data_IF_014155938915
#
_entry.id   IF_014155938915
#
_cell.length_a   1.000
_cell.length_b   1.000
_cell.length_c   1.000
_cell.angle_alpha   90.00
_cell.angle_beta   90.00
_cell.angle_gamma   90.00
#
_symmetry.space_group_name_H-M   'P 1'
#
loop_
_entity.id
_entity.type
_entity.pdbx_description
1 polymer ?
#
# COMPACT_ATOMS: atom_id res chain seq x y z
N UNK A 1 -9.20 -65.37 -24.83
CA UNK A 1 -8.80 -64.01 -24.97
C UNK A 1 -9.50 -62.48 -24.79
N UNK A 2 -10.99 -63.11 -24.54
CA UNK A 2 -11.66 -61.72 -23.97
C UNK A 2 -12.18 -61.52 -22.28
N UNK A 3 -11.36 -61.86 -21.26
CA UNK A 3 -11.24 -62.20 -20.28
C UNK A 3 -10.28 -60.75 -19.85
N UNK A 4 -8.88 -61.31 -20.40
CA UNK A 4 -8.04 -59.69 -20.52
C UNK A 4 -8.40 -58.57 -21.07
N UNK A 5 -8.99 -58.60 -22.10
CA UNK A 5 -9.71 -56.99 -22.53
C UNK A 5 -10.90 -56.52 -21.55
N UNK A 6 -11.56 -57.34 -21.01
CA UNK A 6 -12.56 -56.64 -19.99
C UNK A 6 -12.01 -56.10 -18.65
N UNK A 7 -11.08 -56.67 -18.07
CA UNK A 7 -10.22 -56.07 -17.13
C UNK A 7 -9.40 -55.11 -17.08
N UNK A 8 -8.72 -55.23 -18.54
CA UNK A 8 -8.00 -54.11 -19.11
C UNK A 8 -9.11 -52.90 -19.19
N UNK A 9 -10.12 -52.75 -19.55
CA UNK A 9 -11.38 -51.78 -19.82
C UNK A 9 -11.96 -51.31 -18.33
N UNK A 10 -11.65 -52.61 -17.63
CA UNK A 10 -12.75 -52.04 -16.26
C UNK A 10 -11.68 -50.80 -15.32
N UNK A 11 -9.86 -51.33 -15.36
CA UNK A 11 -8.80 -50.67 -14.75
C UNK A 11 -9.10 -49.49 -15.27
N UNK A 12 -8.85 -49.23 -16.56
CA UNK A 12 -9.11 -47.90 -17.03
C UNK A 12 -10.06 -46.85 -16.90
N UNK A 13 -11.51 -47.41 -16.89
CA UNK A 13 -12.24 -46.93 -16.20
C UNK A 13 -12.43 -46.11 -14.99
N UNK A 14 -11.83 -47.17 -14.14
CA UNK A 14 -11.53 -46.82 -12.76
C UNK A 14 -10.31 -45.30 -12.33
N UNK A 15 -9.49 -45.41 -13.34
CA UNK A 15 -8.38 -44.66 -13.22
C UNK A 15 -9.29 -42.88 -13.75
N UNK A 16 -10.20 -42.70 -14.33
CA UNK A 16 -10.48 -41.43 -14.84
C UNK A 16 -11.78 -40.63 -13.55
N UNK A 17 -11.60 -41.34 -13.01
CA UNK A 17 -12.80 -40.68 -11.63
C UNK A 17 -12.17 -40.37 -10.48
N UNK A 18 -11.26 -40.37 -10.45
CA UNK A 18 -9.88 -40.10 -9.35
C UNK A 18 -9.18 -38.56 -9.99
N UNK A 19 -9.57 -37.57 -10.64
CA UNK A 19 -9.56 -36.20 -10.86
C UNK A 19 -10.88 -35.26 -10.71
N UNK A 20 -10.68 -35.33 -9.35
CA UNK A 20 -12.13 -34.41 -8.77
C UNK A 20 -10.73 -32.96 -8.08
N UNK A 21 -10.44 -32.62 -9.28
CA UNK A 21 -9.70 -31.35 -8.63
C UNK A 21 -10.38 -30.34 -7.74
N UNK A 22 -9.89 -30.50 -6.59
CA UNK A 22 -11.03 -29.99 -5.30
C UNK A 22 -10.27 -28.28 -5.64
N UNK A 23 -11.09 -27.68 -6.87
CA UNK A 23 -11.03 -26.03 -6.32
C UNK A 23 -11.53 -25.71 -4.80
N UNK A 24 -10.19 -25.92 -4.08
CA UNK A 24 -10.74 -25.22 -2.35
C UNK A 24 -11.00 -23.84 -2.63
N UNK A 25 -12.38 -24.27 -2.26
CA UNK A 25 -12.95 -22.91 -1.97
C UNK A 25 -12.34 -22.56 -0.68
N UNK A 26 -11.42 -21.49 -1.07
CA UNK A 26 -10.96 -20.70 0.36
C UNK A 26 -12.28 -19.95 0.95
N UNK A 27 -12.70 -20.87 2.07
CA UNK A 27 -13.33 -20.29 2.84
C UNK A 27 -13.29 -19.30 3.78
N UNK A 28 -13.62 -18.17 2.73
CA UNK A 28 -13.42 -16.62 3.13
C UNK A 28 -13.82 -17.12 5.25
N UNK A 29 -12.91 -16.96 5.89
CA UNK A 29 -13.35 -17.07 7.25
C UNK A 29 -13.45 -16.07 7.90
N UNK A 30 -14.82 -16.10 8.58
CA UNK A 30 -15.33 -14.77 8.88
C UNK A 30 -14.36 -13.58 9.49
N UNK A 31 -14.61 -12.67 9.54
CA UNK A 31 -13.31 -11.45 10.04
C UNK A 31 -14.04 -11.86 11.63
N UNK A 32 -12.95 -12.04 12.67
CA UNK A 32 -13.38 -12.25 13.90
C UNK A 32 -13.67 -10.96 14.44
N UNK A 33 -14.75 -10.79 15.58
CA UNK A 33 -15.81 -9.60 16.28
C UNK A 33 -14.23 -8.56 16.64
N UNK A 34 -13.37 -8.43 17.20
CA UNK A 34 -12.41 -8.62 17.92
C UNK A 34 -11.72 -7.69 16.83
N UNK A 35 -11.10 -8.53 16.11
CA UNK A 35 -10.33 -7.56 14.51
C UNK A 35 -11.63 -6.25 13.86
N UNK A 36 -12.61 -6.55 13.70
CA UNK A 36 -13.82 -5.25 13.42
C UNK A 36 -13.70 -4.22 14.30
N UNK A 37 -13.75 -4.75 15.80
CA UNK A 37 -13.83 -3.45 16.95
C UNK A 37 -12.49 -3.47 16.60
N UNK A 38 -11.35 -3.84 16.53
CA UNK A 38 -10.14 -2.63 16.40
C UNK A 38 -9.58 -1.84 15.18
N UNK A 39 -10.51 -2.64 13.97
CA UNK A 39 -10.61 -1.62 12.93
C UNK A 39 -11.71 -0.36 13.27
N UNK A 40 -12.37 -0.68 13.78
CA UNK A 40 -13.52 0.83 14.06
C UNK A 40 -12.23 1.70 14.83
N UNK A 41 -11.92 0.93 15.93
CA UNK A 41 -11.38 1.75 16.65
C UNK A 41 -10.21 2.68 16.40
N UNK A 42 -9.12 1.58 15.61
CA UNK A 42 -8.57 2.46 14.40
C UNK A 42 -8.98 3.45 14.00
N UNK A 43 -10.04 3.57 13.12
CA UNK A 43 -10.83 4.71 12.19
C UNK A 43 -10.79 5.44 13.12
N UNK A 44 -11.99 5.44 14.21
CA UNK A 44 -12.27 6.49 14.80
C UNK A 44 -10.69 7.37 15.56
N UNK A 45 -9.77 6.73 15.67
CA UNK A 45 -8.96 7.02 16.33
C UNK A 45 -8.08 8.41 15.13
N UNK A 46 -8.46 8.31 14.16
CA UNK A 46 -7.58 9.38 13.44
C UNK A 46 -8.09 10.44 13.95
N UNK A 47 -7.60 11.88 13.97
CA UNK A 47 -7.50 13.07 14.09
C UNK A 47 -7.92 13.32 13.09
N UNK A 48 -8.85 14.37 13.51
CA UNK A 48 -9.28 15.59 11.95
C UNK A 48 -8.30 16.35 11.51
N UNK A 49 -8.05 16.69 10.42
CA UNK A 49 -6.87 17.78 9.97
C UNK A 49 -7.76 18.41 8.82
N UNK A 50 -6.82 19.93 8.94
CA UNK A 50 -6.73 20.40 7.79
C UNK A 50 -5.63 21.16 7.09
N UNK A 51 -4.68 21.35 7.95
CA UNK A 51 -3.26 21.76 7.78
C UNK A 51 -2.33 20.59 8.38
N UNK A 52 -1.23 20.39 7.98
CA UNK A 52 -0.54 18.98 8.66
C UNK A 52 1.08 19.77 8.41
N UNK A 53 2.27 19.57 9.36
CA UNK A 53 3.79 20.14 9.08
C UNK A 53 4.18 19.33 9.65
N UNK A 54 5.57 18.51 9.51
CA UNK A 54 6.64 18.04 9.90
C UNK A 54 7.86 18.40 9.31
N UNK A 55 8.41 17.62 10.52
CA UNK A 55 10.24 18.01 9.84
C UNK A 55 10.56 16.61 10.47
N UNK A 56 11.40 15.80 9.65
CA UNK A 56 12.24 14.89 9.74
C UNK A 56 13.71 14.70 8.88
N UNK A 57 14.15 13.36 8.73
CA UNK A 57 15.48 13.31 8.09
C UNK A 57 15.14 12.47 7.25
N UNK A 58 15.93 12.19 5.82
CA UNK A 58 15.85 11.09 5.27
C UNK A 58 17.19 10.59 4.94
N UNK A 59 17.42 9.40 4.91
CA UNK A 59 18.74 9.01 4.41
C UNK A 59 18.34 8.42 2.59
N UNK A 60 19.15 9.16 2.09
CA UNK A 60 19.11 8.28 0.43
C UNK A 60 20.21 7.77 0.15
N UNK A 61 19.76 6.55 -0.18
CA UNK A 61 21.24 5.42 -0.84
C UNK A 61 21.09 5.39 -2.14
N UNK A 62 22.02 6.11 -3.06
CA UNK A 62 21.82 5.82 -4.42
C UNK A 62 22.82 4.58 -4.62
N UNK A 63 23.15 3.81 -3.94
CA UNK A 63 23.73 2.34 -4.66
C UNK A 63 25.36 2.33 -4.14
N UNK A 64 25.75 1.83 -5.51
CA UNK A 64 27.21 2.60 -5.72
C UNK A 64 27.77 4.47 -5.37
N UNK A 65 27.16 5.04 -5.59
CA UNK A 65 27.21 6.30 -5.87
C UNK A 65 27.21 6.79 -4.31
N UNK A 66 27.21 6.28 -2.94
CA UNK A 66 26.95 6.98 -1.81
C UNK A 66 25.91 7.01 -1.42
N UNK A 67 25.68 7.55 -0.19
CA UNK A 67 24.71 7.68 0.52
C UNK A 67 24.50 9.42 0.95
N UNK A 68 23.48 9.95 1.15
CA UNK A 68 23.31 11.82 1.26
C UNK A 68 22.23 11.53 2.44
N UNK A 69 22.24 12.05 3.88
CA UNK A 69 21.74 12.30 4.92
C UNK A 69 21.08 14.05 4.76
N UNK A 70 19.84 13.83 4.74
CA UNK A 70 18.81 15.01 4.16
C UNK A 70 18.23 14.99 5.21
N UNK A 71 17.70 16.77 5.23
CA UNK A 71 16.58 17.09 6.34
C UNK A 71 15.17 17.25 5.29
N UNK A 72 14.29 16.87 6.10
CA UNK A 72 13.17 16.89 5.02
C UNK A 72 12.01 17.80 6.09
N UNK A 73 11.42 18.83 5.17
CA UNK A 73 10.12 19.21 5.74
C UNK A 73 8.87 19.12 4.64
N UNK A 74 8.04 18.01 5.52
CA UNK A 74 6.56 18.12 4.60
C UNK A 74 5.44 18.88 5.22
N UNK A 75 4.93 19.64 4.35
CA UNK A 75 3.83 20.36 4.36
C UNK A 75 2.13 19.84 3.58
N UNK A 76 0.97 19.89 4.41
CA UNK A 76 -0.10 19.21 3.26
C UNK A 76 -1.07 20.21 3.47
N UNK A 77 -2.10 20.40 2.93
CA UNK A 77 -3.43 20.94 3.30
C UNK A 77 -4.04 19.88 2.45
N UNK A 78 -5.22 19.70 3.24
CA UNK A 78 -6.33 18.32 3.12
C UNK A 78 -6.70 18.33 1.37
N UNK A 79 -6.58 17.58 1.09
CA UNK A 79 -7.24 17.47 -0.56
C UNK A 79 -6.83 18.64 -1.09
N UNK A 80 -5.81 19.62 -0.95
CA UNK A 80 -5.78 20.50 -2.21
C UNK A 80 -4.20 20.87 -2.07
N UNK A 81 -2.97 20.04 -1.01
CA UNK A 81 -1.46 20.27 -1.37
C UNK A 81 -1.33 19.25 -0.27
N UNK A 82 0.27 18.81 -1.07
CA UNK A 82 1.26 18.32 -0.09
C UNK A 82 2.60 18.93 -1.25
N UNK A 83 3.40 19.18 0.36
CA UNK A 83 5.07 19.56 -0.30
C UNK A 83 5.73 18.92 0.54
N UNK A 84 6.89 18.70 -0.23
CA UNK A 84 8.02 17.93 0.62
C UNK A 84 9.40 18.96 0.04
N UNK A 85 10.01 19.57 1.53
CA UNK A 85 11.31 20.14 0.61
C UNK A 85 12.45 19.08 1.27
N UNK A 86 13.40 18.94 0.64
CA UNK A 86 14.64 18.20 1.23
C UNK A 86 15.57 19.05 1.00
N UNK A 87 16.76 19.14 2.40
CA UNK A 87 17.25 20.31 2.75
C UNK A 87 18.83 19.37 3.14
N UNK A 88 19.84 19.88 2.31
CA UNK A 88 21.17 18.88 2.74
C UNK A 88 21.73 19.96 3.74
N UNK A 89 23.13 20.04 4.20
CA UNK A 89 23.79 20.94 4.85
C UNK A 89 23.62 22.67 5.41
N UNK A 90 23.82 22.59 6.67
CA UNK A 90 23.42 24.62 6.47
C UNK A 90 22.13 24.67 5.26
N UNK A 91 21.26 23.57 5.39
CA UNK A 91 19.70 24.01 5.31
C UNK A 91 19.71 24.61 3.95
N UNK A 92 20.45 23.78 2.76
CA UNK A 92 20.23 24.52 1.55
C UNK A 92 19.20 23.26 0.66
N UNK A 93 18.14 24.04 0.11
CA UNK A 93 17.34 23.47 -0.40
C UNK A 93 18.12 22.88 -1.70
N UNK A 94 17.76 21.06 -1.80
CA UNK A 94 18.21 20.53 -3.18
C UNK A 94 16.95 20.40 -3.42
N UNK A 95 15.99 19.80 -3.18
CA UNK A 95 14.98 19.13 -4.28
C UNK A 95 13.40 19.59 -3.96
N UNK A 96 13.00 20.04 -4.30
CA UNK A 96 11.20 19.97 -4.19
C UNK A 96 10.13 19.61 -4.53
N UNK A 97 9.55 18.81 -4.08
CA UNK A 97 8.16 17.66 -4.14
C UNK A 97 6.67 19.02 -4.14
N UNK A 98 6.13 18.90 -5.43
CA UNK A 98 4.89 20.08 -4.84
C UNK A 98 3.82 19.15 -5.54
N UNK A 99 2.63 19.00 -5.10
CA UNK A 99 1.54 17.67 -5.62
C UNK A 99 0.03 18.51 -5.60
N UNK A 100 -0.48 18.87 -6.45
CA UNK A 100 -2.11 18.87 -6.42
C UNK A 100 -2.60 17.87 -6.57
N UNK A 101 -4.22 17.93 -6.38
CA UNK A 101 -5.03 16.74 -6.87
C UNK A 101 -4.85 16.50 -8.59
N UNK A 102 -4.42 17.04 -9.29
CA UNK A 102 -4.20 16.88 -10.84
C UNK A 102 -2.83 16.57 -11.37
N UNK A 103 -1.69 17.12 -10.18
CA UNK A 103 -0.36 17.27 -11.14
C UNK A 103 0.60 16.79 -9.61
N UNK A 104 1.65 16.56 -10.23
CA UNK A 104 2.85 16.83 -9.60
C UNK A 104 4.53 17.19 -10.05
N UNK A 105 4.86 18.38 -9.51
CA UNK A 105 5.97 19.09 -9.76
C UNK A 105 7.51 19.08 -8.64
N UNK A 106 8.57 18.37 -9.31
CA UNK A 106 9.33 17.81 -8.39
C UNK A 106 10.78 18.66 -9.40
N UNK A 107 11.07 19.60 -8.65
CA UNK A 107 12.17 20.39 -8.66
C UNK A 107 13.36 20.17 -7.92
N UNK A 108 14.46 20.32 -8.95
CA UNK A 108 15.81 19.55 -8.53
C UNK A 108 16.62 20.69 -8.81
N UNK A 109 16.89 21.26 -7.85
CA UNK A 109 17.45 22.46 -7.52
C UNK A 109 19.23 22.47 -7.58
N UNK A 110 19.55 21.21 -7.43
CA UNK A 110 20.86 20.84 -7.88
C UNK A 110 21.47 20.94 -9.26
N UNK A 111 20.55 20.33 -9.94
CA UNK A 111 20.84 20.06 -11.29
C UNK A 111 20.18 21.21 -12.35
N UNK A 112 19.04 21.79 -11.76
CA UNK A 112 18.16 22.98 -12.36
C UNK A 112 17.15 22.11 -13.77
N UNK A 113 17.00 21.08 -12.76
CA UNK A 113 16.09 20.61 -13.18
C UNK A 113 14.57 20.78 -12.82
N UNK A 114 13.33 20.76 -13.61
CA UNK A 114 12.29 20.14 -13.14
C UNK A 114 11.39 18.83 -13.43
N UNK A 115 11.02 18.72 -13.19
CA UNK A 115 9.67 17.36 -13.94
C UNK A 115 8.36 17.48 -13.35
N UNK A 116 7.25 17.76 -14.42
CA UNK A 116 5.82 17.62 -13.92
C UNK A 116 5.25 16.47 -15.00
N UNK A 117 4.58 15.86 -14.42
CA UNK A 117 3.84 14.82 -14.48
C UNK A 117 1.99 14.96 -13.71
N UNK A 118 1.40 14.46 -14.28
CA UNK A 118 -0.04 14.12 -13.86
C UNK A 118 -0.29 13.18 -13.19
N UNK A 119 -1.12 13.07 -12.00
CA UNK A 119 -1.25 12.10 -11.37
C UNK A 119 -1.64 10.51 -11.83
N UNK A 120 -2.52 11.04 -13.07
CA UNK A 120 -3.19 10.08 -14.18
C UNK A 120 -1.62 9.22 -14.44
N UNK A 121 -0.56 9.96 -15.34
CA UNK A 121 0.51 9.33 -15.71
C UNK A 121 1.02 8.66 -14.92
N UNK A 122 1.31 9.46 -13.77
CA UNK A 122 2.37 8.40 -12.27
C UNK A 122 1.40 7.13 -12.42
N UNK A 123 -0.05 6.99 -12.01
CA UNK A 123 -0.40 5.74 -11.94
C UNK A 123 -0.22 4.59 -13.09
N UNK A 124 -0.67 5.15 -14.48
CA UNK A 124 0.24 4.59 -15.48
C UNK A 124 1.27 3.93 -15.59
N UNK A 125 2.06 4.74 -14.92
CA UNK A 125 3.84 4.11 -15.21
C UNK A 125 3.83 2.98 -13.86
N UNK A 126 3.14 3.31 -13.18
CA UNK A 126 3.26 2.21 -11.89
C UNK A 126 2.62 1.07 -11.79
N UNK A 127 1.55 1.46 -12.93
CA UNK A 127 0.97 -0.22 -13.10
C UNK A 127 -0.53 -0.32 -12.32
N UNK A 128 -1.00 1.21 -11.71
CA UNK A 128 -2.15 0.82 -10.98
C UNK A 128 -3.03 1.86 -11.33
N UNK A 129 -3.80 1.91 -10.72
CA UNK A 129 -5.46 3.02 -11.12
C UNK A 129 -4.36 3.96 -10.62
N UNK A 130 -4.96 5.48 -10.98
CA UNK A 130 -4.49 6.64 -10.68
C UNK A 130 -4.49 6.64 -9.29
N UNK A 131 -3.26 7.20 -9.18
CA UNK A 131 -3.10 7.81 -7.52
C UNK A 131 -3.40 9.35 -7.24
N UNK A 132 -4.46 9.29 -6.40
CA UNK A 132 -4.51 10.57 -5.43
C UNK A 132 -3.84 11.14 -4.57
N UNK A 133 -3.66 12.33 -4.69
CA UNK A 133 -3.31 13.02 -3.93
C UNK A 133 -3.32 12.58 -1.96
N UNK A 134 -4.78 12.50 -1.99
CA UNK A 134 -5.44 11.53 -0.38
C UNK A 134 -4.97 10.82 -0.22
N UNK A 135 -4.58 9.96 -1.08
CA UNK A 135 -3.86 8.30 -1.00
C UNK A 135 -2.21 8.22 -0.46
N UNK A 136 -1.97 9.72 -1.17
CA UNK A 136 -0.68 9.96 -0.72
C UNK A 136 -0.52 10.80 0.90
N UNK A 137 -1.19 11.35 0.58
CA UNK A 137 -1.58 11.85 2.28
C UNK A 137 -1.87 11.27 2.99
N UNK A 138 -3.29 10.19 3.25
CA UNK A 138 -3.30 8.79 4.34
C UNK A 138 -1.75 8.23 4.21
N UNK A 139 -1.13 7.96 3.49
CA UNK A 139 -0.17 6.96 3.63
C UNK A 139 0.76 7.66 4.31
N UNK A 140 1.64 8.70 3.88
CA UNK A 140 2.51 9.59 5.28
C UNK A 140 1.56 10.26 6.00
N UNK A 141 0.43 9.73 6.60
CA UNK A 141 0.37 9.84 8.39
C UNK A 141 -0.09 8.71 8.64
N UNK A 142 0.11 7.69 7.87
CA UNK A 142 -0.04 6.27 8.38
C UNK A 142 -1.33 6.17 8.77
N UNK A 143 -2.43 6.04 7.66
CA UNK A 143 -3.98 5.66 7.87
C UNK A 143 -4.18 4.91 6.85
N UNK A 144 -5.08 4.25 7.21
CA UNK A 144 -5.86 2.94 6.25
C UNK A 144 -6.04 3.77 5.01
N UNK A 145 -6.08 3.39 3.97
CA UNK A 145 -6.66 3.43 2.26
C UNK A 145 -7.42 2.96 1.73
N UNK A 146 -8.55 3.19 0.45
CA UNK A 146 -8.86 2.20 -0.31
C UNK A 146 -8.68 2.81 -1.91
N UNK A 147 -7.57 2.86 -2.46
CA UNK A 147 -7.87 3.48 -3.72
C UNK A 147 -8.67 2.76 -4.52
N UNK A 148 -9.55 3.97 -4.94
CA UNK A 148 -10.52 4.11 -5.93
C UNK A 148 -11.60 3.98 -5.12
N UNK A 149 -12.28 4.41 -3.78
CA UNK A 149 -13.07 4.45 -3.68
C UNK A 149 -13.45 6.15 -3.48
N UNK A 150 -14.56 5.85 -3.86
CA UNK A 150 -15.55 7.59 -3.77
C UNK A 150 -15.91 7.63 -2.45
N UNK A 151 -15.37 9.03 -2.29
CA UNK A 151 -15.51 9.68 -0.92
C UNK A 151 -14.80 9.33 0.08
N UNK A 152 -13.37 8.14 -0.03
CA UNK A 152 -13.02 7.52 0.70
C UNK A 152 -14.10 6.52 1.38
N UNK A 153 -15.12 6.27 1.47
CA UNK A 153 -15.64 5.25 2.24
C UNK A 153 -16.21 4.14 2.03
N UNK A 154 -14.99 3.34 2.78
CA UNK A 154 -14.72 1.91 3.09
C UNK A 154 -14.70 1.45 4.51
N UNK A 155 -14.99 -0.04 4.77
CA UNK A 155 -15.16 -0.70 5.47
C UNK A 155 -13.81 -1.54 5.95
N UNK A 156 -14.09 -2.96 6.93
CA UNK A 156 -13.48 -3.69 6.70
C UNK A 156 -13.50 -5.05 5.60
N UNK A 157 -14.97 -4.50 5.30
CA UNK A 157 -15.72 -6.14 4.37
C UNK A 157 -14.96 -5.55 2.87
N UNK A 158 -14.18 -4.18 2.69
CA UNK A 158 -13.23 -4.08 1.46
C UNK A 158 -12.01 -4.76 1.30
N UNK A 159 -12.08 -5.54 2.38
CA UNK A 159 -10.33 -5.68 2.69
C UNK A 159 -10.63 -7.13 3.21
N UNK A 160 -9.83 -8.18 2.50
CA UNK A 160 -9.00 -9.46 2.79
C UNK A 160 -8.49 -9.48 3.85
N UNK A 161 -9.05 -9.94 5.22
CA UNK A 161 -8.10 -9.90 6.53
C UNK A 161 -7.28 -11.56 6.36
N UNK A 162 -6.05 -11.13 6.86
CA UNK A 162 -4.85 -12.22 7.44
C UNK A 162 -4.81 -11.96 9.27
N UNK A 163 -5.25 -12.85 9.82
CA UNK A 163 -5.09 -12.85 11.56
C UNK A 163 -3.54 -13.82 11.67
N UNK A 164 -2.51 -13.31 12.52
CA UNK A 164 -1.49 -13.55 12.83
C UNK A 164 -1.22 -13.95 14.03
N UNK A 165 -1.02 -14.52 14.80
CA UNK A 165 -1.31 -14.90 16.38
C UNK A 165 -2.17 -13.87 17.40
N UNK A 166 -2.65 -13.54 18.17
CA UNK A 166 -3.21 -12.90 18.83
C UNK A 166 -3.52 -11.46 19.10
N UNK A 167 -2.40 -11.03 18.44
CA UNK A 167 -2.58 -9.01 18.07
C UNK A 167 -2.56 -8.76 17.02
N UNK A 168 -1.46 -9.45 15.72
CA UNK A 168 -1.43 -8.88 14.56
C UNK A 168 -2.07 -9.55 14.12
N UNK A 169 -2.55 -8.76 12.86
CA UNK A 169 -3.65 -9.05 11.81
C UNK A 169 -2.91 -7.72 10.00
N UNK A 170 -3.38 -8.32 9.23
CA UNK A 170 -3.29 -7.38 8.37
C UNK A 170 -3.98 -7.60 7.06
N UNK A 171 -4.62 -6.11 6.46
CA UNK A 171 -5.69 -6.14 5.49
C UNK A 171 -4.84 -5.70 3.98
N UNK A 172 -5.62 -6.76 3.45
CA UNK A 172 -5.38 -6.38 2.03
C UNK A 172 -6.69 -6.08 0.94
N UNK A 173 -6.51 -4.91 0.32
CA UNK A 173 -7.58 -5.04 -0.23
C UNK A 173 -8.49 -6.17 -1.53
N UNK A 174 -9.10 -6.28 -1.31
CA UNK A 174 -10.38 -7.63 -1.92
C UNK A 174 -10.16 -7.43 -3.20
N UNK A 175 -10.35 -6.09 -3.75
CA UNK A 175 -10.23 -5.43 -5.40
C UNK A 175 -8.88 -4.79 -5.71
N UNK A 176 -7.76 -5.71 -5.84
CA UNK A 176 -6.37 -5.05 -6.67
C UNK A 176 -6.43 -4.88 -7.62
N UNK A 177 -5.94 -4.33 -8.59
CA UNK A 177 -5.22 -3.94 -9.60
C UNK A 177 -4.19 -5.29 -9.43
N UNK A 178 -4.40 -5.99 -11.08
CA UNK A 178 -3.61 -7.24 -11.14
C UNK A 178 -1.79 -7.22 -11.46
N UNK A 179 -1.39 -5.40 -10.97
CA UNK A 179 -0.30 -5.04 -11.46
C UNK A 179 0.06 -4.51 -10.57
N UNK A 180 -0.64 -3.68 -9.58
CA UNK A 180 -0.09 -3.37 -8.32
C UNK A 180 -1.31 -3.73 -7.20
N UNK A 181 -0.26 -4.09 -6.05
CA UNK A 181 -0.59 -4.37 -4.69
C UNK A 181 -0.22 -3.67 -3.59
N UNK A 182 -1.43 -3.64 -2.88
CA UNK A 182 -0.93 -2.73 -1.37
C UNK A 182 -1.36 -4.02 -0.04
N UNK A 183 -0.72 -3.53 0.90
CA UNK A 183 -0.82 -4.10 2.28
C UNK A 183 -0.66 -3.06 3.43
N UNK A 184 -1.44 -3.97 4.85
CA UNK A 184 -1.31 -3.13 5.57
C UNK A 184 -0.95 -3.81 6.82
N UNK A 185 0.08 -4.11 7.54
CA UNK A 185 0.41 -4.45 9.06
C UNK A 185 0.21 -3.74 9.76
N UNK A 186 -1.04 -4.53 10.66
CA UNK A 186 -1.59 -4.40 12.38
C UNK A 186 -1.00 -4.98 13.23
N UNK A 187 -1.17 -4.01 15.15
CA UNK A 187 -0.83 -4.71 15.86
C UNK A 187 -1.60 -4.16 16.58
N UNK A 188 -2.59 -5.04 17.04
CA UNK A 188 -4.11 -3.96 17.58
C UNK A 188 -4.57 -2.81 16.53
N UNK A 189 -4.86 -1.92 17.02
CA UNK A 189 -4.94 -0.76 16.82
C UNK A 189 -4.24 0.37 16.23
N UNK A 190 -2.30 -0.47 15.99
CA UNK A 190 -1.44 0.43 15.54
C UNK A 190 -1.20 -0.11 14.16
N UNK A 191 -1.41 1.27 12.99
CA UNK A 191 -0.61 0.58 11.72
C UNK A 191 0.69 0.50 11.83
N UNK A 192 1.59 -0.79 11.71
CA UNK A 192 2.63 -1.01 11.71
C UNK A 192 3.77 -0.50 10.47
N UNK A 193 3.02 -1.11 9.32
CA UNK A 193 3.98 -0.50 8.02
C UNK A 193 3.03 -0.71 6.72
N UNK A 194 3.24 0.18 5.94
CA UNK A 194 2.24 -0.02 4.45
C UNK A 194 2.99 -0.86 3.46
N UNK A 195 3.00 -1.49 2.91
CA UNK A 195 3.63 -2.14 2.05
C UNK A 195 3.08 -1.78 0.46
N UNK A 196 3.44 -1.42 -0.56
CA UNK A 196 3.31 -0.87 -1.90
C UNK A 196 4.03 -1.65 -2.95
N UNK A 197 3.69 -1.99 -4.67
CA UNK A 197 4.80 -2.37 -4.93
C UNK A 197 3.95 -3.25 -6.60
N UNK A 198 4.53 -3.24 -7.31
CA UNK A 198 4.15 -4.22 -8.84
C UNK A 198 3.66 -5.50 -7.89
N UNK A 199 2.78 -6.01 -8.57
CA UNK A 199 2.84 -7.78 -8.13
C UNK A 199 3.63 -8.37 -9.04
N UNK A 200 4.05 -8.11 -10.18
CA UNK A 200 5.55 -8.23 -10.66
C UNK A 200 6.65 -8.69 -9.50
N UNK A 201 6.65 -8.07 -8.80
CA UNK A 201 7.42 -7.97 -7.46
C UNK A 201 9.01 -7.32 -7.92
N UNK A 202 9.08 -6.67 -9.12
CA UNK A 202 10.42 -5.42 -9.13
C UNK A 202 10.64 -4.08 -8.55
N UNK A 203 9.46 -3.78 -8.04
CA UNK A 203 9.54 -2.61 -7.19
C UNK A 203 8.42 -2.65 -6.13
N UNK A 204 9.20 -2.37 -5.39
CA UNK A 204 8.44 -2.34 -3.53
C UNK A 204 8.54 -0.48 -2.85
N UNK A 205 7.44 -0.38 -2.20
CA UNK A 205 7.53 1.00 -1.38
C UNK A 205 7.05 0.00 0.02
N UNK A 206 7.88 0.46 0.99
CA UNK A 206 7.45 0.00 2.52
C UNK A 206 7.32 1.47 3.45
N UNK A 207 6.63 1.78 4.01
CA UNK A 207 6.56 2.56 5.04
C UNK A 207 6.16 1.87 6.42
N UNK A 208 7.63 1.88 6.79
CA UNK A 208 7.32 1.51 8.68
C UNK A 208 6.63 2.73 9.26
N UNK A 209 5.90 2.49 10.25
CA UNK A 209 5.45 3.71 11.12
C UNK A 209 5.93 3.41 12.43
N UNK A 210 6.62 4.10 13.11
CA UNK A 210 7.21 4.11 14.44
C UNK A 210 6.79 5.31 15.14
N UNK A 211 6.56 4.74 16.86
CA UNK A 211 6.84 5.67 17.74
C UNK A 211 5.70 7.41 17.42
N UNK A 212 4.54 7.28 17.13
CA UNK A 212 3.41 8.59 17.10
C UNK A 212 3.08 9.06 18.92
N UNK A 213 4.14 10.00 18.69
CA UNK A 213 4.08 10.62 20.18
C UNK A 213 3.11 11.94 20.23
N UNK A 214 2.05 11.43 20.83
CA UNK A 214 1.08 12.67 20.58
C UNK A 214 1.81 14.01 21.71
N UNK A 215 1.65 14.85 20.98
CA UNK A 215 1.99 16.55 21.26
C UNK A 215 1.37 17.11 21.51
#
# INVERSE_FOLDING_TARGET
MNHIRITVCSIVLLILAGCKSGKELISERPVSQEVRNNFESLMASYPDWNTFSAKGSADLSFGASGSLSASTQLRMVRGEVLQISVRIILGIEVARLYMTPDSLFLVNKMQKQYVTASLQEIGERLGSSPVSLQTVQDALLGRIFLLNSANNAYGIDDFEVMESGSSRWSLSPKRQDERFGYRFDLDEIKLLSTQMGSTSGHKEIVCHYTDFIKQ
#
